data_IF_099161952164
#
_entry.id   IF_099161952164
#
_cell.length_a   1.000
_cell.length_b   1.000
_cell.length_c   1.000
_cell.angle_alpha   90.00
_cell.angle_beta   90.00
_cell.angle_gamma   90.00
#
_symmetry.space_group_name_H-M   'P 1'
#
loop_
_entity.id
_entity.type
_entity.pdbx_description
1 polymer ?
#
# COMPACT_ATOMS: atom_id res chain seq x y z
N UNK A 1 -39.88 27.26 -3.04
CA UNK A 1 -39.75 27.23 -1.71
C UNK A 1 -38.44 26.18 -1.96
N UNK A 2 -37.12 26.85 -1.27
CA UNK A 2 -35.71 26.08 -1.02
C UNK A 2 -35.98 25.86 0.35
N UNK A 3 -36.28 24.31 -0.07
CA UNK A 3 -35.65 23.44 1.15
C UNK A 3 -34.55 23.76 1.95
N UNK A 4 -34.52 23.77 3.11
CA UNK A 4 -33.27 23.96 3.60
C UNK A 4 -31.95 22.72 3.35
N UNK A 5 -31.14 23.13 3.28
CA UNK A 5 -30.13 21.69 3.41
C UNK A 5 -30.03 20.77 4.46
N UNK A 6 -30.35 20.99 5.32
CA UNK A 6 -30.69 20.48 6.79
C UNK A 6 -32.23 19.69 6.77
N UNK A 7 -33.15 20.27 6.42
CA UNK A 7 -34.06 19.44 6.15
C UNK A 7 -34.18 18.46 4.93
N UNK A 8 -33.14 18.36 4.08
CA UNK A 8 -32.70 17.77 2.61
C UNK A 8 -31.62 16.59 3.58
N UNK A 9 -30.78 16.67 4.57
CA UNK A 9 -30.04 15.83 5.22
C UNK A 9 -31.37 15.12 6.05
N UNK A 10 -31.87 15.67 6.61
CA UNK A 10 -32.45 14.47 7.77
C UNK A 10 -33.32 13.52 6.46
N UNK A 11 -34.14 14.20 5.70
CA UNK A 11 -34.75 13.23 4.63
C UNK A 11 -33.86 12.26 3.99
N UNK A 12 -32.76 12.88 3.71
CA UNK A 12 -31.45 11.41 2.94
C UNK A 12 -30.85 10.61 4.12
N UNK A 13 -30.94 10.87 5.29
CA UNK A 13 -30.88 10.33 6.64
C UNK A 13 -31.38 9.15 6.85
N UNK A 14 -33.40 9.27 6.76
CA UNK A 14 -34.08 8.39 6.74
C UNK A 14 -34.31 7.43 5.45
N UNK A 15 -33.97 7.90 4.48
CA UNK A 15 -33.48 7.02 3.15
C UNK A 15 -32.83 6.02 3.41
N UNK A 16 -31.41 6.61 3.42
CA UNK A 16 -30.82 6.01 3.95
C UNK A 16 -31.09 4.23 4.92
N UNK A 17 -31.88 5.28 5.97
CA UNK A 17 -31.89 4.05 6.89
C UNK A 17 -32.76 3.19 6.60
N UNK A 18 -34.11 3.46 5.83
CA UNK A 18 -34.77 2.60 5.19
C UNK A 18 -34.69 1.72 3.78
N UNK A 19 -33.34 1.78 3.76
CA UNK A 19 -32.53 0.99 1.94
C UNK A 19 -32.88 -0.07 2.43
N UNK A 20 -33.54 -1.09 2.98
CA UNK A 20 -33.82 -1.93 2.74
C UNK A 20 -34.86 -2.56 1.37
N UNK A 21 -36.35 -1.47 1.56
CA UNK A 21 -36.51 -1.31 0.53
C UNK A 21 -36.24 -1.72 -0.99
N UNK A 22 -34.97 -1.31 -1.32
CA UNK A 22 -34.54 -2.28 -2.23
C UNK A 22 -34.32 -3.28 -2.69
N UNK A 23 -34.20 -4.15 -1.71
CA UNK A 23 -34.48 -5.18 -2.28
C UNK A 23 -35.77 -6.02 -2.19
N UNK A 24 -36.84 -5.20 -2.07
CA UNK A 24 -38.42 -5.73 -2.33
C UNK A 24 -38.53 -5.62 -3.48
N UNK A 25 -40.00 -6.08 -4.03
CA UNK A 25 -40.86 -5.87 -5.31
C UNK A 25 -40.88 -4.44 -5.53
N UNK A 26 -41.34 -2.89 -4.42
CA UNK A 26 -40.80 -1.63 -4.74
C UNK A 26 -39.23 -0.98 -5.52
N UNK A 27 -38.85 -1.50 -5.77
CA UNK A 27 -37.25 -1.13 -5.90
C UNK A 27 -36.97 -0.56 -6.98
N UNK A 28 -38.19 -0.83 -8.10
CA UNK A 28 -38.10 -0.12 -9.33
C UNK A 28 -38.85 1.31 -9.07
N UNK A 29 -39.73 1.34 -8.32
CA UNK A 29 -40.38 2.72 -7.47
C UNK A 29 -40.23 3.23 -6.98
N UNK A 30 -38.67 2.64 -6.03
CA UNK A 30 -37.75 3.70 -5.71
C UNK A 30 -36.68 4.52 -6.44
N UNK A 31 -36.23 3.76 -7.61
CA UNK A 31 -35.59 4.48 -8.56
C UNK A 31 -36.28 5.28 -9.11
N UNK A 32 -37.32 4.85 -9.56
CA UNK A 32 -38.05 6.62 -10.39
C UNK A 32 -38.04 7.19 -9.54
N UNK A 33 -38.83 7.45 -8.14
CA UNK A 33 -38.63 8.82 -7.58
C UNK A 33 -37.67 9.11 -7.22
N UNK A 34 -36.80 8.76 -6.43
CA UNK A 34 -35.33 8.56 -5.97
C UNK A 34 -34.34 9.16 -6.57
N UNK A 35 -33.68 8.32 -7.75
CA UNK A 35 -32.73 8.79 -8.18
C UNK A 35 -32.63 9.73 -9.45
N UNK A 36 -33.49 10.43 -9.27
CA UNK A 36 -33.64 11.78 -10.15
C UNK A 36 -33.37 13.00 -8.98
N UNK A 37 -34.32 12.18 -7.78
CA UNK A 37 -34.03 13.51 -7.12
C UNK A 37 -32.26 13.31 -6.47
N UNK A 38 -31.68 12.08 -6.54
CA UNK A 38 -30.56 12.48 -5.60
C UNK A 38 -29.13 12.55 -6.71
N UNK A 39 -29.90 12.30 -8.36
CA UNK A 39 -28.75 13.17 -9.27
C UNK A 39 -29.26 14.65 -9.37
N UNK A 40 -30.31 15.18 -9.04
CA UNK A 40 -30.94 17.01 -8.66
C UNK A 40 -29.78 17.30 -7.44
N UNK A 41 -29.98 16.45 -6.63
CA UNK A 41 -29.03 16.92 -5.08
C UNK A 41 -27.42 16.73 -5.57
N UNK A 42 -27.15 16.12 -6.23
CA UNK A 42 -25.36 16.00 -6.76
C UNK A 42 -25.19 17.21 -8.11
N UNK A 43 -25.87 17.69 -9.03
CA UNK A 43 -25.56 18.35 -9.89
C UNK A 43 -26.25 19.83 -9.66
N UNK A 44 -26.97 20.31 -8.96
CA UNK A 44 -27.83 21.39 -9.20
C UNK A 44 -28.08 21.81 -7.88
N UNK A 45 -28.81 21.07 -6.45
CA UNK A 45 -29.04 21.66 -5.17
C UNK A 45 -27.62 21.86 -4.65
N UNK A 46 -26.57 21.12 -4.65
CA UNK A 46 -25.25 21.34 -3.90
C UNK A 46 -24.23 21.28 -4.90
N UNK A 47 -22.63 22.45 -4.55
CA UNK A 47 -21.56 21.99 -4.85
C UNK A 47 -20.60 21.18 -4.07
N UNK A 48 -19.72 20.86 -4.83
CA UNK A 48 -18.56 20.38 -4.12
C UNK A 48 -17.85 20.61 -2.82
N UNK A 49 -17.43 20.01 -1.95
CA UNK A 49 -17.14 21.00 -0.40
C UNK A 49 -16.10 20.49 -0.05
N UNK A 50 -15.00 21.50 0.61
CA UNK A 50 -14.15 21.84 0.65
C UNK A 50 -13.91 21.27 2.12
N UNK A 51 -15.20 21.07 2.88
CA UNK A 51 -14.90 21.20 4.29
C UNK A 51 -16.09 20.59 4.68
N UNK A 52 -15.94 19.93 6.22
CA UNK A 52 -16.94 19.27 6.95
C UNK A 52 -18.10 20.00 7.27
N UNK A 53 -18.91 20.38 6.60
CA UNK A 53 -20.52 20.41 6.18
C UNK A 53 -21.53 19.84 6.11
N UNK A 54 -23.05 20.59 6.29
CA UNK A 54 -24.09 19.85 6.35
C UNK A 54 -24.47 19.52 4.80
N UNK A 55 -23.29 20.35 3.98
CA UNK A 55 -24.14 20.28 2.62
C UNK A 55 -23.02 18.94 2.29
N UNK A 56 -21.64 18.72 2.38
CA UNK A 56 -21.05 18.06 2.36
C UNK A 56 -21.69 16.60 2.77
N UNK A 57 -21.94 16.65 4.41
CA UNK A 57 -22.88 15.41 4.78
C UNK A 57 -23.89 14.85 3.86
N UNK A 58 -24.74 16.21 3.22
CA UNK A 58 -26.03 15.47 2.37
C UNK A 58 -25.59 14.93 1.11
N UNK A 59 -24.09 15.60 0.56
CA UNK A 59 -24.00 14.82 -0.61
C UNK A 59 -23.27 13.17 -0.38
N UNK A 60 -22.58 13.10 0.93
CA UNK A 60 -21.63 12.05 1.34
C UNK A 60 -23.43 10.98 1.45
N UNK A 61 -24.07 11.02 2.08
CA UNK A 61 -25.11 10.20 2.35
C UNK A 61 -25.86 9.43 0.85
N UNK A 62 -26.00 10.96 0.58
CA UNK A 62 -26.51 10.48 -1.13
C UNK A 62 -26.10 9.37 -2.02
N UNK A 63 -24.54 9.78 -1.95
CA UNK A 63 -23.37 9.12 -2.53
C UNK A 63 -23.62 7.46 -2.07
N UNK A 64 -23.48 7.36 -0.82
CA UNK A 64 -23.44 6.15 0.24
C UNK A 64 -24.75 5.66 -0.44
N UNK A 65 -26.02 5.88 -0.60
CA UNK A 65 -27.22 5.34 -0.86
C UNK A 65 -27.05 4.82 -2.32
N UNK A 66 -26.79 5.64 -3.22
CA UNK A 66 -26.09 5.14 -4.60
C UNK A 66 -25.55 3.83 -4.62
N UNK A 67 -24.25 3.74 -3.68
CA UNK A 67 -23.23 2.39 -3.77
C UNK A 67 -24.29 1.38 -3.25
N UNK A 68 -24.92 1.47 -2.43
CA UNK A 68 -25.67 0.24 -1.88
C UNK A 68 -26.83 -0.37 -2.30
N UNK A 69 -27.19 0.40 -3.72
CA UNK A 69 -28.02 -0.20 -4.46
C UNK A 69 -27.63 -2.11 -5.37
N UNK A 70 -28.90 -2.82 -5.29
CA UNK A 70 -28.55 -3.96 -5.74
C UNK A 70 -28.32 -4.08 -7.15
N UNK A 71 -27.15 -4.56 -7.48
CA UNK A 71 -27.60 -4.85 -9.11
C UNK A 71 -28.23 -5.66 -9.95
N UNK A 72 -28.98 -5.57 -9.63
CA UNK A 72 -30.15 -6.40 -10.49
C UNK A 72 -30.25 -6.03 -11.42
N UNK A 73 -30.95 -6.83 -12.93
CA UNK A 73 -31.90 -6.17 -13.57
C UNK A 73 -33.13 -5.01 -13.61
N UNK A 74 -33.19 -4.67 -12.65
CA UNK A 74 -34.34 -3.64 -12.41
C UNK A 74 -33.29 -2.36 -12.55
N UNK A 75 -32.30 -2.67 -11.98
CA UNK A 75 -31.38 -1.14 -12.31
C UNK A 75 -30.85 -0.83 -13.85
N UNK A 76 -30.84 -1.62 -14.48
CA UNK A 76 -30.45 -2.02 -15.73
C UNK A 76 -30.74 -0.35 -16.37
N UNK A 77 -32.28 -0.10 -16.62
CA UNK A 77 -32.79 1.45 -17.25
C UNK A 77 -31.56 2.42 -16.87
N UNK A 78 -31.27 2.55 -15.56
CA UNK A 78 -31.25 3.63 -14.51
C UNK A 78 -29.14 3.31 -14.80
N UNK A 79 -28.27 2.64 -15.05
CA UNK A 79 -27.35 2.23 -14.76
C UNK A 79 -26.04 3.22 -15.79
N UNK A 80 -26.88 3.84 -17.22
CA UNK A 80 -25.76 4.68 -17.62
C UNK A 80 -25.98 5.74 -16.50
N UNK A 81 -26.80 6.49 -16.03
CA UNK A 81 -26.83 7.79 -15.38
C UNK A 81 -26.51 7.65 -14.01
N UNK A 82 -26.22 6.76 -13.94
CA UNK A 82 -26.02 6.21 -12.60
C UNK A 82 -24.16 6.29 -12.77
N UNK A 83 -23.71 5.70 -13.61
CA UNK A 83 -22.40 5.47 -13.93
C UNK A 83 -21.63 7.24 -14.33
N UNK A 84 -22.63 8.06 -14.76
CA UNK A 84 -22.66 8.88 -15.17
C UNK A 84 -22.43 10.14 -14.03
N UNK A 85 -23.58 10.73 -13.48
CA UNK A 85 -23.37 11.30 -11.65
C UNK A 85 -22.15 10.18 -11.18
N UNK A 86 -21.69 9.29 -10.74
CA UNK A 86 -20.44 8.49 -10.22
C UNK A 86 -19.54 9.10 -11.11
N UNK A 87 -19.34 9.27 -12.06
CA UNK A 87 -18.29 10.07 -13.07
C UNK A 87 -17.79 11.33 -12.69
N UNK A 88 -18.73 11.89 -13.05
CA UNK A 88 -19.06 13.58 -12.39
C UNK A 88 -18.49 14.35 -11.31
N UNK A 89 -18.97 12.84 -9.89
CA UNK A 89 -18.74 13.08 -8.91
C UNK A 89 -16.83 13.02 -8.46
N UNK A 90 -16.95 11.96 -9.16
CA UNK A 90 -15.46 11.46 -9.00
C UNK A 90 -14.37 12.68 -9.53
N UNK A 91 -14.91 13.19 -10.42
CA UNK A 91 -14.01 14.14 -11.33
C UNK A 91 -14.15 15.54 -10.84
N UNK A 92 -14.87 16.18 -9.95
CA UNK A 92 -15.42 17.43 -9.24
C UNK A 92 -15.40 17.39 -7.63
N UNK A 93 -15.67 16.08 -6.93
CA UNK A 93 -15.86 16.69 -5.54
C UNK A 93 -14.61 15.73 -5.01
N UNK A 94 -15.05 16.05 -3.73
CA UNK A 94 -14.04 15.90 -3.10
C UNK A 94 -13.55 14.19 -2.82
N UNK A 95 -12.21 13.90 -1.95
CA UNK A 95 -11.97 12.39 -1.45
C UNK A 95 -12.32 11.18 -1.37
N UNK A 96 -13.45 11.74 -0.26
CA UNK A 96 -14.77 10.95 0.69
C UNK A 96 -15.22 10.27 -0.19
N UNK A 97 -16.18 11.22 -1.32
CA UNK A 97 -17.04 10.97 -2.21
C UNK A 97 -16.40 10.29 -3.24
N UNK A 98 -15.74 10.67 -3.94
CA UNK A 98 -14.74 10.16 -4.87
C UNK A 98 -14.28 8.95 -4.62
N UNK A 99 -14.23 8.38 -3.19
CA UNK A 99 -13.71 6.83 -2.79
C UNK A 99 -14.76 5.93 -3.13
N UNK A 100 -16.11 6.55 -3.01
CA UNK A 100 -17.18 5.89 -2.54
C UNK A 100 -17.40 5.57 -4.27
N UNK A 101 -17.61 6.56 -5.30
CA UNK A 101 -17.45 6.92 -6.39
C UNK A 101 -17.20 5.86 -7.64
N UNK A 102 -15.40 5.42 -7.29
CA UNK A 102 -15.21 4.35 -7.69
C UNK A 102 -15.04 3.40 -7.76
N UNK A 103 -15.73 2.56 -6.19
CA UNK A 103 -16.53 1.50 -6.23
C UNK A 103 -17.40 1.35 -6.93
N UNK A 104 -18.87 2.62 -7.20
CA UNK A 104 -20.03 2.46 -7.55
C UNK A 104 -19.43 2.12 -9.35
N UNK A 105 -18.73 2.93 -9.77
CA UNK A 105 -17.90 2.73 -11.37
C UNK A 105 -17.20 1.54 -11.31
N UNK A 106 -16.61 0.61 -10.79
CA UNK A 106 -15.97 -0.55 -10.75
C UNK A 106 -16.87 -1.50 -10.77
N UNK A 107 -18.20 -1.69 -10.01
CA UNK A 107 -19.22 -2.41 -10.05
C UNK A 107 -19.97 -2.55 -10.67
N UNK A 108 -20.54 -1.54 -11.15
CA UNK A 108 -21.48 -1.43 -12.58
C UNK A 108 -20.27 -1.33 -13.74
N UNK A 109 -18.98 -1.15 -14.23
CA UNK A 109 -18.30 -2.03 -15.07
C UNK A 109 -18.72 -3.37 -15.28
N UNK A 110 -17.97 -3.81 -13.91
CA UNK A 110 -18.35 -5.39 -13.60
C UNK A 110 -19.68 -6.18 -14.15
N UNK A 111 -20.58 -5.49 -13.44
CA UNK A 111 -21.86 -6.33 -13.71
C UNK A 111 -22.80 -6.23 -14.69
N UNK A 112 -22.44 -4.89 -15.42
CA UNK A 112 -23.58 -4.56 -16.79
C UNK A 112 -22.94 -4.78 -17.79
N UNK A 113 -22.30 -5.62 -18.07
CA UNK A 113 -21.33 -5.86 -19.69
C UNK A 113 -22.68 -6.64 -20.41
N UNK A 114 -22.37 -6.51 -21.88
CA UNK A 114 -21.28 -5.39 -22.11
C UNK A 114 -21.60 -3.92 -22.62
N UNK A 115 -22.61 -3.36 -22.32
CA UNK A 115 -23.90 -2.43 -22.08
C UNK A 115 -22.68 -0.97 -21.78
N UNK A 116 -22.05 -1.06 -20.78
CA UNK A 116 -20.89 0.04 -20.74
C UNK A 116 -19.37 0.31 -21.15
N UNK A 117 -19.37 -0.99 -21.98
CA UNK A 117 -18.01 -1.04 -22.56
C UNK A 117 -17.37 0.73 -23.11
N UNK A 118 -18.40 1.40 -23.86
CA UNK A 118 -17.86 2.58 -24.23
C UNK A 118 -17.91 3.83 -23.52
N UNK A 119 -18.34 3.37 -21.76
CA UNK A 119 -18.60 4.58 -20.84
C UNK A 119 -16.98 4.22 -19.62
N UNK A 120 -16.14 3.06 -20.44
CA UNK A 120 -14.81 2.47 -19.79
C UNK A 120 -13.46 4.03 -19.68
N UNK A 121 -13.85 4.12 -21.15
CA UNK A 121 -12.58 5.22 -21.77
C UNK A 121 -12.28 6.62 -21.07
N UNK A 122 -13.90 7.36 -20.58
CA UNK A 122 -13.93 8.49 -19.58
C UNK A 122 -13.19 8.08 -18.50
N UNK A 123 -13.31 6.75 -17.65
CA UNK A 123 -12.92 6.54 -16.76
C UNK A 123 -11.15 6.30 -16.68
N UNK A 124 -10.78 5.89 -17.83
CA UNK A 124 -9.24 5.77 -18.35
C UNK A 124 -8.56 7.12 -18.32
N UNK A 125 -9.19 7.96 -19.17
CA UNK A 125 -8.94 9.06 -18.96
C UNK A 125 -8.71 9.97 -17.94
N UNK A 126 -9.67 9.71 -16.76
CA UNK A 126 -9.52 10.22 -15.99
C UNK A 126 -8.27 9.73 -14.93
N UNK A 127 -8.00 8.16 -15.35
CA UNK A 127 -6.73 7.83 -14.56
C UNK A 127 -5.72 8.55 -15.07
N UNK A 128 -5.66 8.22 -16.60
CA UNK A 128 -4.27 9.34 -17.20
C UNK A 128 -3.96 10.97 -16.43
N UNK A 129 -5.10 11.40 -16.07
CA UNK A 129 -5.16 12.61 -15.64
C UNK A 129 -4.33 12.79 -14.32
N UNK A 130 -4.96 11.59 -13.32
CA UNK A 130 -4.29 11.65 -11.89
C UNK A 130 -3.04 11.53 -11.84
N UNK A 131 -2.58 10.41 -12.73
CA UNK A 131 -0.94 10.23 -13.05
C UNK A 131 -0.59 11.74 -13.41
N UNK A 132 -0.63 12.33 -14.60
CA UNK A 132 -0.21 13.28 -14.68
C UNK A 132 0.09 14.30 -14.35
N UNK A 133 -1.07 14.53 -13.37
CA UNK A 133 -0.89 15.51 -12.03
C UNK A 133 -0.34 14.88 -10.45
N UNK A 134 0.43 13.50 -10.66
CA UNK A 134 0.75 13.22 -9.70
C UNK A 134 1.94 14.59 -9.23
N UNK A 135 2.90 14.22 -9.63
CA UNK A 135 4.20 15.53 -9.13
C UNK A 135 3.21 16.86 -8.22
N UNK A 136 2.31 17.35 -9.43
CA UNK A 136 1.71 18.57 -8.76
C UNK A 136 0.90 18.42 -7.18
N UNK A 137 0.23 16.94 -6.98
CA UNK A 137 -0.09 16.60 -6.09
C UNK A 137 0.54 16.57 -4.82
N UNK A 138 2.15 15.69 -5.13
CA UNK A 138 3.58 15.69 -4.31
C UNK A 138 4.08 16.88 -3.57
N UNK A 139 3.61 18.21 -4.96
CA UNK A 139 4.25 19.15 -4.32
C UNK A 139 3.27 20.35 -3.36
N UNK A 140 1.99 20.16 -4.12
CA UNK A 140 1.23 20.48 -3.04
C UNK A 140 1.17 20.45 -1.56
N UNK A 141 1.48 19.08 -1.14
CA UNK A 141 1.09 18.53 0.23
C UNK A 141 2.73 18.22 1.17
N UNK A 142 3.71 18.30 0.29
CA UNK A 142 4.85 18.71 0.89
C UNK A 142 5.74 19.98 1.09
N UNK A 143 5.75 20.67 -0.35
CA UNK A 143 6.63 21.92 -0.49
C UNK A 143 5.21 23.17 -0.55
N UNK A 144 4.30 23.28 -0.51
CA UNK A 144 3.44 24.32 0.00
C UNK A 144 2.85 24.10 1.25
N UNK A 145 2.74 22.91 1.60
CA UNK A 145 1.99 22.76 3.53
C UNK A 145 3.24 22.92 4.23
N UNK A 146 4.65 22.97 4.09
CA UNK A 146 5.68 23.92 4.61
C UNK A 146 5.49 25.37 5.06
N UNK A 147 4.90 25.76 3.53
CA UNK A 147 4.74 27.29 3.89
C UNK A 147 3.65 28.04 4.62
N UNK A 148 2.81 27.23 4.18
CA UNK A 148 1.09 27.14 5.04
C UNK A 148 1.67 27.04 6.91
N UNK A 149 2.17 25.60 7.03
CA UNK A 149 2.33 25.10 8.53
C UNK A 149 3.44 26.60 9.27
N UNK A 150 4.60 27.01 8.15
CA UNK A 150 5.14 27.99 9.07
C UNK A 150 4.26 29.12 9.32
N UNK A 151 3.56 30.01 8.25
CA UNK A 151 2.79 30.79 8.59
C UNK A 151 1.41 31.01 9.76
N UNK A 152 0.81 29.67 9.68
CA UNK A 152 0.41 29.29 10.72
C UNK A 152 1.05 29.37 12.08
N UNK A 153 2.06 28.52 12.26
CA UNK A 153 2.86 28.61 13.62
C UNK A 153 3.18 29.89 14.43
N UNK A 154 3.79 31.16 13.04
CA UNK A 154 3.95 32.84 13.10
C UNK A 154 2.81 33.24 13.82
N UNK A 155 1.89 32.88 13.06
CA UNK A 155 0.32 33.28 13.75
C UNK A 155 -0.14 33.24 14.86
N UNK A 156 0.12 32.09 15.55
CA UNK A 156 0.26 31.35 16.76
C UNK A 156 0.33 31.65 17.81
N UNK A 157 1.57 32.33 17.37
CA UNK A 157 2.94 32.79 18.40
C UNK A 157 2.76 34.34 18.70
N UNK A 158 1.91 35.32 18.33
CA UNK A 158 1.01 36.27 18.20
C UNK A 158 0.50 36.47 19.17
N UNK A 159 -0.74 35.80 19.05
CA UNK A 159 -2.16 35.73 20.35
C UNK A 159 -1.21 35.64 22.00
N UNK A 160 -0.14 35.62 22.03
CA UNK A 160 0.14 34.97 23.66
C UNK A 160 0.26 36.59 24.38
N UNK A 161 0.56 37.63 24.15
CA UNK A 161 0.89 38.75 24.76
C UNK A 161 -0.69 39.82 25.14
N UNK A 162 -1.14 39.47 26.16
CA UNK A 162 -2.18 40.02 26.81
C UNK A 162 -2.84 38.84 27.68
N UNK A 163 -2.64 39.09 29.05
CA UNK A 163 -2.82 40.27 30.74
C UNK A 163 -1.95 39.30 31.30
N UNK A 164 -1.93 40.37 32.33
CA UNK A 164 -1.03 40.62 33.39
C UNK A 164 -1.91 39.66 35.26
N UNK A 165 -1.03 39.33 36.03
CA UNK A 165 -1.34 39.43 37.39
C UNK A 165 -2.00 38.93 38.06
N UNK A 166 -2.21 38.23 39.15
CA UNK A 166 -2.77 38.24 40.35
C UNK A 166 -2.69 36.63 40.85
N UNK A 167 -2.55 35.79 42.01
CA UNK A 167 -1.65 36.13 43.44
C UNK A 167 -2.55 35.00 44.46
N UNK A 168 -1.67 33.58 44.82
CA UNK A 168 -1.99 33.17 45.80
C UNK A 168 -2.43 32.04 46.53
N UNK A 169 -2.35 30.81 46.58
CA UNK A 169 -2.87 30.17 47.66
C UNK A 169 -2.98 28.66 48.17
N UNK A 170 -2.31 27.81 48.88
CA UNK A 170 -2.83 26.62 49.75
C UNK A 170 -2.98 25.67 49.36
N UNK A 171 -3.07 24.35 49.71
CA UNK A 171 -2.33 22.81 50.30
C UNK A 171 -4.03 22.20 50.12
N UNK A 172 -3.74 20.88 49.91
CA UNK A 172 -4.51 19.76 50.18
C UNK A 172 -5.63 19.07 49.89
N UNK A 173 -5.64 17.40 49.27
CA UNK A 173 -6.48 16.83 49.77
C UNK A 173 -7.47 16.13 48.76
N UNK A 174 -6.63 14.63 48.69
CA UNK A 174 -7.80 13.29 48.56
C UNK A 174 -8.50 12.75 47.21
N UNK A 175 -8.41 11.69 47.13
CA UNK A 175 -9.05 10.87 46.50
C UNK A 175 -9.71 10.18 45.26
N UNK A 176 -9.48 9.44 44.57
CA UNK A 176 -10.52 8.46 43.59
C UNK A 176 -11.65 9.10 42.60
N UNK A 177 -11.54 8.98 41.23
CA UNK A 177 -12.04 7.76 40.65
C UNK A 177 -11.81 7.71 39.31
N UNK A 178 -11.58 6.57 38.46
CA UNK A 178 -12.14 6.18 37.06
C UNK A 178 -11.51 6.90 35.76
N UNK A 179 -11.14 5.69 35.06
CA UNK A 179 -10.72 6.20 33.58
C UNK A 179 -11.40 7.46 32.55
N UNK A 180 -10.60 8.27 32.26
CA UNK A 180 -11.05 8.66 31.08
C UNK A 180 -9.40 9.58 30.78
N UNK A 181 -8.98 9.05 29.94
CA UNK A 181 -8.00 10.17 28.82
C UNK A 181 -8.73 10.89 27.75
N UNK A 182 -9.45 11.96 28.32
CA UNK A 182 -9.55 13.41 27.29
C UNK A 182 -7.59 14.16 27.64
N UNK A 183 -7.24 13.84 26.37
CA UNK A 183 -6.20 14.77 26.02
C UNK A 183 -6.60 16.10 25.77
N UNK A 184 -5.93 17.32 26.23
CA UNK A 184 -6.03 18.63 26.15
C UNK A 184 -6.16 18.75 24.60
N UNK A 185 -7.19 19.48 23.99
CA UNK A 185 -7.93 19.84 22.61
C UNK A 185 -6.35 20.35 21.83
N UNK A 186 -5.71 19.26 21.43
CA UNK A 186 -4.92 19.69 20.23
C UNK A 186 -5.37 20.09 19.31
N UNK A 187 -4.94 21.83 18.73
CA UNK A 187 -5.36 22.78 17.84
C UNK A 187 -5.20 21.86 16.74
N UNK A 188 -5.66 21.18 15.91
CA UNK A 188 -5.13 20.51 14.77
C UNK A 188 -5.53 21.40 13.63
N UNK A 189 -4.51 22.48 12.87
CA UNK A 189 -4.43 23.41 12.19
C UNK A 189 -4.14 22.17 10.98
N UNK A 190 -5.45 21.64 10.36
CA UNK A 190 -5.75 20.92 9.36
C UNK A 190 -7.19 19.81 9.09
N UNK A 191 -7.10 19.51 10.38
CA UNK A 191 -8.28 18.82 10.44
C UNK A 191 -9.67 19.24 9.82
N UNK A 192 -9.90 19.22 8.91
CA UNK A 192 -11.18 19.75 8.38
C UNK A 192 -11.76 19.99 6.93
N UNK A 193 -9.97 20.46 6.28
CA UNK A 193 -10.49 21.01 4.50
C UNK A 193 -9.67 19.01 3.77
N UNK A 194 -10.91 19.23 3.24
CA UNK A 194 -11.23 17.84 2.54
C UNK A 194 -10.22 18.13 0.91
N UNK A 195 -9.60 17.01 0.57
CA UNK A 195 -8.80 17.15 -0.94
C UNK A 195 -9.84 16.83 -1.88
N UNK A 196 -9.79 17.44 -3.19
CA UNK A 196 -10.64 17.12 -4.09
C UNK A 196 -9.83 15.74 -4.29
N UNK A 197 -10.71 14.87 -5.11
CA UNK A 197 -10.59 13.75 -5.40
C UNK A 197 -9.48 13.40 -6.54
N UNK A 198 -9.23 15.00 -7.54
CA UNK A 198 -7.75 14.58 -8.38
C UNK A 198 -6.86 14.36 -8.01
N UNK A 199 -6.78 15.69 -6.62
CA UNK A 199 -5.38 15.31 -5.89
C UNK A 199 -5.12 14.42 -5.05
N UNK A 200 -5.64 13.54 -4.67
CA UNK A 200 -5.74 12.55 -3.37
C UNK A 200 -4.82 11.15 -3.68
N UNK A 201 -3.86 10.78 -2.84
CA UNK A 201 -3.58 9.84 -3.20
C UNK A 201 -4.04 8.42 -2.73
N UNK A 202 -5.21 8.65 -2.11
CA UNK A 202 -6.06 7.66 -1.80
C UNK A 202 -6.79 7.13 -2.75
N UNK A 203 -7.63 8.00 -3.79
CA UNK A 203 -7.97 7.80 -5.25
C UNK A 203 -6.91 6.55 -5.50
N UNK A 204 -5.79 6.94 -5.94
CA UNK A 204 -4.20 6.86 -6.53
C UNK A 204 -4.22 5.58 -5.96
N UNK A 205 -3.75 5.43 -4.67
CA UNK A 205 -4.13 3.75 -4.32
C UNK A 205 -5.44 2.62 -4.80
N UNK A 206 -6.41 2.74 -4.61
CA UNK A 206 -7.54 2.12 -5.46
C UNK A 206 -7.22 2.15 -6.71
N UNK A 207 -6.89 2.95 -7.94
CA UNK A 207 -6.90 2.72 -9.14
C UNK A 207 -6.74 1.47 -9.59
N UNK A 208 -5.00 1.55 -9.32
CA UNK A 208 -4.72 0.32 -10.03
C UNK A 208 -5.14 -1.13 -10.35
N UNK A 209 -6.13 -1.14 -9.11
CA UNK A 209 -6.94 -2.41 -9.14
C UNK A 209 -7.76 -2.44 -10.35
N UNK A 210 -8.94 -1.12 -9.94
CA UNK A 210 -9.98 -1.58 -10.83
C UNK A 210 -9.28 -1.01 -12.21
N UNK A 211 -8.13 -0.66 -12.94
CA UNK A 211 -7.79 -0.95 -14.30
C UNK A 211 -7.34 -1.86 -14.34
N UNK A 212 -6.74 -2.73 -13.75
CA UNK A 212 -6.15 -4.34 -13.80
C UNK A 212 -7.29 -5.05 -13.85
N UNK A 213 -8.51 -4.72 -13.26
CA UNK A 213 -9.67 -5.79 -13.85
C UNK A 213 -10.47 -5.44 -15.21
N UNK A 214 -10.56 -4.05 -15.12
CA UNK A 214 -11.00 -3.57 -16.15
C UNK A 214 -10.20 -4.06 -17.76
N UNK A 215 -9.09 -4.05 -17.60
CA UNK A 215 -7.98 -4.57 -18.67
C UNK A 215 -8.27 -6.01 -18.63
N UNK A 216 -8.27 -6.55 -17.61
CA UNK A 216 -9.04 -8.32 -17.70
C UNK A 216 -10.32 -8.54 -18.53
N UNK A 217 -10.79 -7.63 -18.18
CA UNK A 217 -12.58 -7.35 -19.01
C UNK A 217 -13.13 -7.11 -19.88
N UNK A 218 -11.39 -6.07 -20.31
CA UNK A 218 -11.78 -5.50 -22.02
C UNK A 218 -10.73 -5.12 -22.47
N UNK A 219 -10.52 -6.31 -22.94
CA UNK A 219 -8.79 -6.49 -23.90
C UNK A 219 -8.76 -5.94 -24.53
N UNK A 220 -9.68 -5.26 -25.71
CA UNK A 220 -9.47 -4.47 -26.66
C UNK A 220 -9.31 -3.19 -26.02
N UNK A 221 -9.12 -2.72 -25.24
CA UNK A 221 -8.82 -1.05 -24.65
C UNK A 221 -7.16 -1.48 -23.98
N UNK A 222 -6.28 -2.34 -23.82
CA UNK A 222 -5.21 -2.26 -22.91
C UNK A 222 -4.29 -1.94 -24.13
N UNK A 223 -4.28 -2.59 -25.41
CA UNK A 223 -3.40 -2.06 -26.59
C UNK A 223 -3.25 -0.79 -27.21
N UNK A 224 -4.46 0.21 -26.83
CA UNK A 224 -4.64 1.68 -26.87
C UNK A 224 -4.25 2.60 -25.62
N UNK A 225 -4.85 2.27 -24.52
CA UNK A 225 -4.55 2.71 -23.31
C UNK A 225 -2.56 2.34 -22.34
N UNK A 226 -2.60 1.56 -22.77
CA UNK A 226 -0.82 1.23 -21.76
C UNK A 226 0.11 1.99 -22.28
N UNK A 227 0.49 2.33 -23.58
CA UNK A 227 1.62 3.01 -24.18
C UNK A 227 1.31 4.59 -23.44
N UNK A 228 0.33 4.82 -23.19
CA UNK A 228 0.28 6.26 -22.76
C UNK A 228 -0.11 6.13 -21.34
N UNK A 229 -0.54 4.73 -20.85
CA UNK A 229 -0.60 5.26 -18.77
C UNK A 229 0.67 4.76 -18.59
N UNK A 230 1.21 4.16 -19.01
CA UNK A 230 2.77 3.00 -18.27
C UNK A 230 4.05 3.80 -17.96
N UNK A 231 3.47 4.93 -19.31
CA UNK A 231 4.54 6.11 -18.75
C UNK A 231 4.68 7.25 -17.62
N UNK A 232 3.24 7.48 -17.27
CA UNK A 232 2.84 7.87 -16.64
C UNK A 232 2.88 7.44 -15.05
N UNK A 233 2.49 6.31 -15.03
CA UNK A 233 2.85 5.53 -14.00
C UNK A 233 4.07 5.43 -13.33
N UNK A 234 4.84 4.92 -14.27
CA UNK A 234 6.81 4.86 -14.21
C UNK A 234 7.91 6.37 -13.64
N UNK A 235 6.73 7.64 -14.06
CA UNK A 235 7.36 8.77 -13.53
C UNK A 235 6.91 8.60 -12.34
N UNK A 236 5.24 8.47 -12.12
CA UNK A 236 4.88 8.47 -10.54
C UNK A 236 5.38 7.94 -9.13
N UNK A 237 6.12 6.46 -9.66
CA UNK A 237 6.41 5.70 -8.60
C UNK A 237 8.06 6.04 -8.45
N UNK A 238 8.42 7.30 -9.55
CA UNK A 238 9.74 7.84 -9.18
C UNK A 238 9.70 8.71 -8.77
N UNK A 239 8.77 9.58 -8.19
CA UNK A 239 8.77 10.80 -7.85
C UNK A 239 9.48 10.76 -6.27
N UNK A 240 10.47 11.32 -5.96
CA UNK A 240 10.83 11.20 -4.67
C UNK A 240 9.60 11.95 -3.56
N UNK A 241 9.34 11.45 -2.20
CA UNK A 241 9.24 12.10 -1.08
C UNK A 241 9.93 13.15 -0.49
N UNK A 242 9.62 13.95 0.62
CA UNK A 242 10.74 14.80 1.47
C UNK A 242 11.63 13.79 2.32
N UNK A 243 12.97 14.39 2.23
CA UNK A 243 13.83 12.93 3.11
C UNK A 243 13.15 13.37 4.70
N UNK A 244 13.06 14.81 4.84
CA UNK A 244 12.89 14.24 6.42
C UNK A 244 11.29 14.93 6.51
N UNK A 245 10.63 14.07 6.73
CA UNK A 245 8.79 14.10 7.07
C UNK A 245 8.28 14.40 8.38
N UNK A 246 7.98 16.09 8.27
CA UNK A 246 7.40 16.40 9.25
C UNK A 246 6.00 15.67 10.32
N UNK A 247 6.25 15.34 11.51
CA UNK A 247 4.98 14.25 12.00
C UNK A 247 4.07 14.95 12.09
N UNK A 248 3.54 15.85 11.30
CA UNK A 248 1.84 16.28 11.06
C UNK A 248 2.23 15.71 9.31
N UNK A 249 3.13 15.32 9.08
CA UNK A 249 2.95 15.06 7.57
C UNK A 249 2.77 13.66 7.17
N UNK A 250 3.19 13.09 7.99
CA UNK A 250 3.80 11.15 7.91
C UNK A 250 2.41 10.62 7.68
N UNK A 251 1.18 11.27 7.75
CA UNK A 251 -0.33 9.93 7.04
C UNK A 251 -0.14 10.21 5.63
N UNK A 252 0.02 11.78 5.28
CA UNK A 252 0.22 11.97 3.81
C UNK A 252 1.02 11.11 3.28
N UNK A 253 2.42 11.58 4.14
CA UNK A 253 4.00 10.41 3.54
C UNK A 253 3.20 8.99 3.02
N UNK A 254 2.65 8.23 4.40
CA UNK A 254 2.32 7.03 4.17
C UNK A 254 1.33 6.59 2.87
N UNK A 255 0.22 7.63 3.15
CA UNK A 255 -0.77 7.08 1.96
C UNK A 255 0.16 7.68 0.65
N UNK A 256 1.12 8.58 0.08
CA UNK A 256 1.89 8.82 -0.83
C UNK A 256 2.69 7.52 -1.13
N UNK A 257 3.52 7.11 0.24
CA UNK A 257 4.24 5.32 0.01
C UNK A 257 3.24 4.87 -0.66
N UNK A 258 2.02 4.42 -0.11
CA UNK A 258 0.92 3.02 -0.68
C UNK A 258 0.61 3.54 -2.08
N UNK A 259 0.22 4.83 -2.62
CA UNK A 259 -0.44 4.90 -3.71
C UNK A 259 1.06 4.63 -5.40
N UNK A 260 2.38 5.07 -4.78
CA UNK A 260 3.75 4.62 -5.19
C UNK A 260 3.42 3.05 -5.47
N UNK A 261 3.73 2.03 -4.28
CA UNK A 261 3.45 0.64 -3.92
C UNK A 261 2.52 -0.01 -4.90
N UNK A 262 1.26 0.18 -4.33
CA UNK A 262 0.24 -0.46 -5.57
C UNK A 262 -0.14 0.19 -7.30
N UNK A 263 0.57 1.18 -7.23
CA UNK A 263 0.83 1.74 -8.68
C UNK A 263 2.34 0.60 -9.00
N UNK A 264 3.03 0.17 -8.12
CA UNK A 264 4.10 -0.88 -8.54
C UNK A 264 3.67 -2.26 -8.59
N UNK A 265 2.52 -2.56 -7.74
CA UNK A 265 2.11 -3.76 -7.84
C UNK A 265 1.51 -3.91 -9.44
N UNK A 266 0.75 -2.84 -10.12
CA UNK A 266 0.37 -3.10 -11.25
C UNK A 266 0.75 -3.02 -12.55
N UNK A 267 2.58 -2.62 -12.35
CA UNK A 267 3.51 -2.27 -13.21
C UNK A 267 3.72 -3.63 -13.26
N UNK A 268 3.91 -4.54 -11.89
CA UNK A 268 4.36 -5.97 -11.82
C UNK A 268 3.52 -6.98 -12.58
N UNK A 269 2.18 -6.74 -12.73
CA UNK A 269 1.25 -7.05 -12.87
C UNK A 269 1.29 -7.65 -14.55
N UNK A 270 1.67 -6.12 -14.61
CA UNK A 270 2.05 -6.17 -16.94
C UNK A 270 3.23 -6.78 -16.92
N UNK A 271 4.28 -7.11 -15.84
CA UNK A 271 5.61 -7.78 -16.55
C UNK A 271 5.59 -8.77 -17.30
N UNK A 272 4.80 -9.77 -17.41
CA UNK A 272 4.64 -11.21 -18.25
C UNK A 272 3.70 -11.14 -18.98
N UNK A 273 2.46 -9.93 -19.69
CA UNK A 273 1.98 -9.99 -20.67
C UNK A 273 1.86 -9.02 -21.13
N UNK A 274 2.81 -7.88 -21.15
CA UNK A 274 3.15 -6.86 -21.69
C UNK A 274 4.88 -5.83 -22.00
N UNK A 275 5.13 -7.35 -22.04
CA UNK A 275 6.96 -7.20 -21.51
C UNK A 275 7.39 -6.09 -22.76
N UNK A 276 6.99 -5.67 -23.57
CA UNK A 276 7.57 -5.35 -24.90
C UNK A 276 7.30 -3.65 -24.60
N UNK A 277 6.46 -3.26 -24.08
CA UNK A 277 6.05 -1.77 -23.76
C UNK A 277 6.67 -1.65 -22.27
N UNK A 278 7.22 -2.83 -21.20
CA UNK A 278 7.72 -2.07 -19.95
C UNK A 278 9.60 -2.19 -20.42
N UNK A 279 10.19 -3.04 -21.10
CA UNK A 279 11.79 -3.57 -21.58
C UNK A 279 12.06 -1.96 -21.56
N UNK A 280 11.44 -0.48 -22.45
CA UNK A 280 12.29 0.23 -22.18
C UNK A 280 12.24 1.44 -20.51
N UNK A 281 11.62 1.05 -19.72
CA UNK A 281 11.19 1.13 -18.44
C UNK A 281 12.43 0.39 -17.47
N UNK A 282 12.55 -0.73 -17.59
CA UNK A 282 13.08 -2.05 -16.54
C UNK A 282 13.74 -0.94 -15.51
N UNK A 283 14.86 -0.08 -16.20
CA UNK A 283 15.89 -0.02 -15.29
C UNK A 283 15.23 1.26 -14.25
N UNK A 284 14.33 1.84 -14.31
CA UNK A 284 13.42 2.76 -13.63
C UNK A 284 12.56 2.48 -12.58
N UNK A 285 11.83 1.20 -13.23
CA UNK A 285 11.38 0.41 -12.25
C UNK A 285 11.31 -0.28 -11.04
N UNK A 286 13.07 -1.00 -11.28
CA UNK A 286 13.77 -1.17 -10.35
C UNK A 286 14.32 -0.56 -9.63
N UNK A 287 14.77 0.91 -9.81
CA UNK A 287 15.77 1.36 -9.02
C UNK A 287 14.34 2.44 -8.30
N UNK A 288 13.40 2.13 -8.83
CA UNK A 288 12.03 2.97 -7.92
C UNK A 288 11.42 1.82 -6.99
N UNK A 289 11.37 0.73 -6.71
CA UNK A 289 11.13 -0.31 -6.23
C UNK A 289 12.08 -0.62 -5.25
N UNK A 290 13.41 -0.53 -4.97
CA UNK A 290 14.35 -0.22 -4.36
C UNK A 290 14.11 0.74 -3.61
N UNK A 291 14.27 2.24 -4.20
CA UNK A 291 14.74 3.43 -3.53
C UNK A 291 12.98 3.36 -2.28
N UNK A 292 12.05 3.05 -3.26
CA UNK A 292 10.29 2.86 -1.94
C UNK A 292 11.07 2.28 -0.75
N UNK A 293 11.81 1.05 -0.89
CA UNK A 293 12.30 0.32 0.03
C UNK A 293 12.78 0.78 0.97
N UNK A 294 13.43 1.42 0.73
CA UNK A 294 14.66 2.37 1.27
C UNK A 294 13.76 3.34 2.15
N UNK A 295 13.15 4.42 1.77
CA UNK A 295 12.36 5.35 2.13
C UNK A 295 10.69 4.78 2.63
N UNK A 296 10.32 3.55 2.31
CA UNK A 296 9.06 3.64 3.34
C UNK A 296 9.13 3.45 4.71
N UNK A 297 8.39 3.77 5.42
CA UNK A 297 7.89 3.58 6.72
C UNK A 297 7.38 2.35 7.51
N UNK A 298 7.92 1.75 8.55
CA UNK A 298 8.03 0.59 9.29
C UNK A 298 6.28 0.24 9.36
N UNK A 299 5.72 0.52 7.61
CA UNK A 299 4.13 -0.61 7.37
C UNK A 299 4.36 -1.45 7.05
N UNK A 300 3.37 -2.40 7.94
CA UNK A 300 3.95 -3.90 6.92
C UNK A 300 3.33 -4.21 5.81
N UNK A 301 2.22 -3.50 5.43
CA UNK A 301 1.47 -3.91 4.49
C UNK A 301 2.29 -3.13 3.20
N UNK A 302 2.45 -2.19 3.47
CA UNK A 302 3.64 -1.13 1.99
C UNK A 302 4.70 -2.37 1.88
N UNK A 303 5.72 -2.64 2.91
CA UNK A 303 6.56 -3.46 2.84
C UNK A 303 6.73 -4.76 2.10
N UNK A 304 5.45 -5.49 2.45
CA UNK A 304 4.82 -6.53 2.12
C UNK A 304 5.13 -6.50 0.75
N UNK A 305 4.19 -5.77 0.40
CA UNK A 305 3.64 -5.47 -1.39
C UNK A 305 4.96 -5.09 -1.81
N UNK A 306 5.95 -4.38 -1.49
CA UNK A 306 7.29 -3.85 -2.28
C UNK A 306 7.59 -5.33 -2.67
N UNK A 307 7.92 -6.21 -1.13
CA UNK A 307 8.96 -7.48 -1.28
C UNK A 307 8.20 -8.48 -2.17
N UNK A 308 6.54 -8.52 -2.57
CA UNK A 308 5.97 -9.44 -3.52
C UNK A 308 6.72 -8.65 -4.91
N UNK A 309 6.18 -7.44 -5.11
CA UNK A 309 6.88 -6.97 -6.39
C UNK A 309 7.90 -7.04 -6.93
N UNK A 310 9.03 -7.01 -6.11
CA UNK A 310 10.32 -7.23 -6.16
C UNK A 310 10.52 -8.68 -6.85
N UNK A 311 9.76 -9.89 -5.86
CA UNK A 311 9.39 -11.12 -5.99
C UNK A 311 9.29 -11.86 -7.81
N UNK A 312 7.71 -11.13 -8.20
CA UNK A 312 7.64 -10.61 -9.29
C UNK A 312 8.29 -10.22 -10.60
N UNK A 313 9.23 -8.84 -10.35
CA UNK A 313 10.40 -8.74 -11.14
C UNK A 313 11.29 -9.68 -11.32
N UNK A 314 12.03 -10.54 -10.01
CA UNK A 314 13.02 -11.68 -10.22
C UNK A 314 12.49 -12.80 -10.87
N UNK A 315 10.77 -12.83 -10.87
CA UNK A 315 10.52 -14.24 -11.85
C UNK A 315 10.42 -14.13 -13.40
N UNK A 316 11.11 -13.36 -13.90
CA UNK A 316 11.07 -12.23 -14.99
C UNK A 316 12.51 -12.25 -15.55
N UNK A 317 12.74 -11.52 -17.41
CA UNK A 317 13.72 -11.52 -17.54
C UNK A 317 14.58 -10.15 -17.48
N UNK A 318 13.10 -8.84 -16.36
CA UNK A 318 13.91 -7.56 -16.29
C UNK A 318 14.12 -7.68 -14.34
N UNK A 319 15.12 -9.06 -14.37
CA UNK A 319 15.50 -9.20 -12.91
C UNK A 319 17.41 -8.31 -13.17
N UNK A 320 17.58 -8.39 -14.39
CA UNK A 320 18.91 -8.05 -14.99
C UNK A 320 19.02 -6.05 -14.18
N UNK A 321 18.08 -5.50 -14.07
CA UNK A 321 17.72 -4.06 -13.45
C UNK A 321 17.98 -4.43 -12.15
N UNK A 322 17.86 -4.83 -11.35
CA UNK A 322 18.39 -5.77 -10.13
C UNK A 322 19.77 -5.50 -9.58
N UNK A 323 20.03 -5.61 -10.37
CA UNK A 323 21.77 -6.31 -10.28
C UNK A 323 22.36 -5.29 -9.59
N UNK A 324 22.69 -4.03 -9.98
CA UNK A 324 23.20 -3.14 -9.81
C UNK A 324 22.47 -2.23 -8.08
N UNK A 325 21.38 -2.83 -7.77
CA UNK A 325 21.07 -2.57 -6.63
C UNK A 325 21.30 -3.76 -5.89
N UNK A 326 22.14 -4.40 -5.97
CA UNK A 326 22.31 -5.90 -5.00
C UNK A 326 22.62 -5.02 -3.13
N UNK A 327 23.98 -4.24 -3.62
CA UNK A 327 24.40 -3.73 -2.41
C UNK A 327 23.22 -3.42 -1.47
N UNK A 328 22.38 -2.67 -1.94
CA UNK A 328 21.29 -2.00 -1.28
C UNK A 328 20.48 -3.23 -0.51
N UNK A 329 19.88 -4.00 -1.56
CA UNK A 329 19.32 -4.97 -1.44
C UNK A 329 19.84 -6.29 -0.25
N UNK A 330 21.22 -6.33 -0.26
CA UNK A 330 21.59 -7.08 1.01
C UNK A 330 21.53 -6.72 2.45
N UNK A 331 20.87 -4.96 2.38
CA UNK A 331 20.36 -4.77 3.55
C UNK A 331 19.57 -5.53 4.43
N UNK A 332 19.60 -6.25 5.18
CA UNK A 332 17.92 -6.43 6.19
C UNK A 332 17.37 -5.30 6.52
N UNK A 333 17.54 -4.33 6.84
CA UNK A 333 17.00 -3.24 7.51
C UNK A 333 16.40 -2.52 6.12
N UNK A 334 17.10 -2.63 4.86
CA UNK A 334 16.22 -1.85 3.49
C UNK A 334 14.99 -2.87 3.62
N UNK A 335 15.29 -3.96 3.42
CA UNK A 335 14.44 -5.07 3.05
C UNK A 335 13.12 -5.19 3.98
N UNK A 336 13.50 -5.64 5.49
CA UNK A 336 12.46 -5.65 6.69
C UNK A 336 11.93 -4.28 7.64
N UNK A 337 12.72 -3.46 7.65
CA UNK A 337 12.65 -2.24 8.20
C UNK A 337 13.22 -2.33 9.71
N UNK A 338 12.55 -1.37 10.16
CA UNK A 338 13.64 -1.50 11.64
C UNK A 338 12.12 -1.61 12.72
N UNK A 339 10.60 -1.72 12.39
CA UNK A 339 9.97 -1.76 13.05
C UNK A 339 9.63 -2.96 13.67
N UNK A 340 9.23 -3.57 15.16
CA UNK A 340 9.12 -5.04 15.37
C UNK A 340 8.35 -5.92 14.86
N UNK A 341 7.10 -5.42 14.38
CA UNK A 341 6.12 -6.15 14.03
C UNK A 341 6.56 -6.39 12.26
N UNK A 342 7.40 -5.53 11.81
CA UNK A 342 7.51 -5.92 10.28
C UNK A 342 8.93 -6.44 10.38
N UNK A 343 9.56 -6.88 10.83
CA UNK A 343 10.81 -7.86 11.77
C UNK A 343 10.34 -9.06 12.02
N UNK A 344 9.24 -9.12 12.68
CA UNK A 344 8.51 -10.55 12.90
C UNK A 344 7.62 -11.23 11.88
N UNK A 345 7.10 -10.14 11.30
CA UNK A 345 6.07 -11.27 9.70
C UNK A 345 6.93 -11.50 8.64
N UNK A 346 7.64 -9.91 8.44
CA UNK A 346 8.37 -9.79 6.81
C UNK A 346 9.87 -11.17 6.53
N UNK A 347 10.52 -11.43 7.92
CA UNK A 347 11.99 -12.24 7.86
C UNK A 347 11.42 -13.06 6.88
N UNK A 348 10.73 -14.23 6.79
CA UNK A 348 10.62 -15.21 6.35
C UNK A 348 10.54 -14.97 4.68
N UNK A 349 9.75 -13.73 3.84
CA UNK A 349 9.56 -13.40 2.71
C UNK A 349 10.99 -12.94 2.28
N UNK A 350 11.33 -11.98 3.50
CA UNK A 350 12.55 -11.25 2.31
C UNK A 350 14.02 -12.16 2.76
N UNK A 351 14.11 -12.96 3.59
CA UNK A 351 15.18 -14.24 3.10
C UNK A 351 14.95 -15.10 2.34
N UNK A 352 13.71 -15.26 1.59
CA UNK A 352 13.65 -16.34 0.58
C UNK A 352 13.74 -15.45 -0.57
N UNK A 353 13.32 -14.39 -0.79
CA UNK A 353 13.48 -13.34 -1.98
C UNK A 353 15.13 -12.81 -2.15
N UNK A 354 15.99 -12.81 -1.12
CA UNK A 354 16.95 -12.63 -1.21
C UNK A 354 18.11 -13.41 -1.63
N UNK A 355 17.41 -15.11 -1.16
CA UNK A 355 18.32 -16.12 -1.40
C UNK A 355 18.02 -16.39 -2.95
N UNK A 356 16.41 -15.82 -3.49
CA UNK A 356 16.77 -16.34 -4.98
C UNK A 356 17.54 -14.92 -6.08
N UNK A 357 17.47 -14.10 -5.02
CA UNK A 357 17.92 -13.12 -5.86
C UNK A 357 19.92 -12.97 -6.13
N UNK A 358 20.35 -13.42 -5.01
CA UNK A 358 21.84 -14.60 -4.45
C UNK A 358 21.94 -15.19 -5.89
N UNK A 359 21.50 -16.09 -6.09
CA UNK A 359 20.97 -17.35 -6.71
C UNK A 359 21.20 -16.96 -7.96
N UNK A 360 20.26 -15.79 -8.74
CA UNK A 360 20.21 -15.07 -10.23
C UNK A 360 22.20 -14.40 -10.54
N UNK A 361 22.13 -13.70 -9.64
CA UNK A 361 23.36 -13.00 -9.41
C UNK A 361 24.19 -13.31 -9.57
N UNK A 362 24.63 -14.92 -8.97
CA UNK A 362 25.92 -15.58 -8.07
C UNK A 362 27.68 -15.35 -8.71
N UNK A 363 27.42 -15.30 -10.45
CA UNK A 363 28.20 -15.19 -11.39
C UNK A 363 29.00 -14.18 -11.14
N UNK A 364 28.41 -13.21 -11.48
CA UNK A 364 28.61 -11.88 -11.25
C UNK A 364 29.26 -11.27 -10.31
N UNK A 365 28.64 -11.56 -8.66
CA UNK A 365 29.03 -11.46 -7.52
C UNK A 365 30.80 -11.01 -7.74
N UNK A 366 31.62 -10.14 -6.57
CA UNK A 366 32.69 -9.99 -6.28
C UNK A 366 33.10 -10.76 -4.53
N UNK A 367 34.27 -10.98 -4.37
CA UNK A 367 33.93 -11.75 -3.21
C UNK A 367 33.57 -11.45 -1.98
N UNK A 368 34.17 -9.86 -2.06
CA UNK A 368 33.32 -9.70 -0.82
C UNK A 368 32.47 -9.22 -0.49
N UNK A 369 31.66 -9.19 -1.31
CA UNK A 369 29.73 -9.45 -1.67
C UNK A 369 29.82 -10.91 -1.60
N UNK A 370 30.10 -11.90 -2.09
CA UNK A 370 30.43 -13.56 -1.23
C UNK A 370 30.60 -13.58 0.03
N UNK A 371 31.06 -12.86 0.51
CA UNK A 371 31.84 -12.84 2.45
C UNK A 371 30.26 -12.35 2.94
N UNK A 372 30.10 -11.41 2.57
CA UNK A 372 29.08 -10.63 3.44
C UNK A 372 27.60 -11.28 3.12
N UNK A 373 27.18 -12.00 1.94
CA UNK A 373 26.52 -13.10 2.14
C UNK A 373 26.28 -14.09 2.40
N UNK A 374 27.47 -14.62 2.34
CA UNK A 374 27.45 -16.11 3.51
C UNK A 374 27.58 -15.80 4.81
N UNK A 375 27.72 -14.93 5.86
CA UNK A 375 28.13 -13.95 6.70
C UNK A 375 26.75 -14.05 7.22
N UNK A 376 25.87 -13.37 6.25
CA UNK A 376 24.23 -13.41 6.68
C UNK A 376 23.91 -14.39 6.50
N UNK A 377 23.84 -15.08 5.30
CA UNK A 377 23.36 -16.37 5.39
C UNK A 377 23.50 -17.26 6.78
N UNK A 378 24.72 -17.63 6.59
CA UNK A 378 25.00 -18.70 8.04
C UNK A 378 24.38 -17.78 9.55
N UNK A 379 24.37 -16.89 9.28
CA UNK A 379 23.53 -16.00 10.36
C UNK A 379 22.68 -16.47 10.63
N UNK A 380 21.41 -16.39 9.93
CA UNK A 380 19.92 -16.58 9.02
C UNK A 380 19.84 -18.32 9.76
N UNK A 381 20.65 -19.76 9.35
CA UNK A 381 20.59 -20.45 9.30
C UNK A 381 20.77 -20.82 10.69
N UNK A 382 21.68 -20.58 11.99
CA UNK A 382 21.76 -20.67 13.25
C UNK A 382 20.67 -19.73 14.00
N UNK A 383 19.93 -19.00 13.57
CA UNK A 383 18.71 -18.55 13.90
C UNK A 383 17.70 -19.36 14.64
N UNK A 384 17.62 -19.84 16.03
CA UNK A 384 16.53 -20.72 16.16
C UNK A 384 15.15 -19.54 16.13
N UNK A 385 15.03 -18.54 16.01
CA UNK A 385 13.88 -18.14 16.02
C UNK A 385 12.82 -17.81 14.31
N UNK A 386 14.08 -18.48 13.54
CA UNK A 386 13.62 -18.86 12.08
C UNK A 386 12.64 -19.91 11.58
N UNK A 387 11.81 -20.23 10.61
CA UNK A 387 11.24 -21.50 10.65
C UNK A 387 12.54 -22.70 9.67
N UNK A 388 12.04 -23.57 10.27
CA UNK A 388 13.44 -24.63 9.73
C UNK A 388 13.29 -24.73 7.91
N UNK A 389 12.41 -24.16 7.33
CA UNK A 389 12.38 -24.41 5.82
C UNK A 389 12.73 -22.84 5.68
N UNK A 390 13.07 -22.04 5.78
CA UNK A 390 14.25 -20.54 6.23
C UNK A 390 15.98 -21.29 6.22
N UNK A 391 15.67 -22.23 6.84
CA UNK A 391 17.25 -22.61 7.29
C UNK A 391 17.49 -23.36 6.52
N UNK A 392 17.15 -24.28 5.52
CA UNK A 392 16.88 -25.05 4.77
C UNK A 392 17.16 -24.44 3.37
N UNK A 393 16.65 -23.20 2.95
CA UNK A 393 16.67 -21.92 2.19
C UNK A 393 18.10 -21.48 2.07
N UNK A 394 18.67 -21.04 3.19
CA UNK A 394 20.09 -20.41 3.69
C UNK A 394 21.13 -21.86 3.20
N UNK A 395 21.09 -22.95 3.86
CA UNK A 395 21.64 -24.27 3.79
C UNK A 395 21.93 -24.36 2.10
N UNK A 396 20.98 -24.58 1.11
CA UNK A 396 21.11 -24.19 -0.08
C UNK A 396 21.55 -23.78 -0.61
N UNK A 397 21.38 -22.19 -0.23
CA UNK A 397 22.04 -20.93 -1.26
C UNK A 397 23.67 -21.44 -0.96
N UNK A 398 24.35 -21.38 0.43
CA UNK A 398 25.32 -21.33 0.75
C UNK A 398 26.16 -22.75 -0.30
N UNK A 399 25.15 -23.52 -0.47
CA UNK A 399 25.95 -24.57 -1.32
C UNK A 399 26.06 -24.46 -2.63
N UNK A 400 25.24 -23.74 -3.26
CA UNK A 400 25.27 -22.97 -4.41
C UNK A 400 25.93 -21.93 -4.56
N UNK A 401 26.58 -21.56 -3.72
CA UNK A 401 28.05 -20.16 -3.85
C UNK A 401 29.26 -21.28 -4.29
N UNK A 402 29.24 -22.36 -3.68
CA UNK A 402 30.66 -23.27 -3.68
C UNK A 402 31.47 -22.94 -5.31
N UNK A 403 30.55 -23.03 -6.22
CA UNK A 403 30.94 -23.22 -7.70
C UNK A 403 32.06 -21.73 -8.07
N UNK A 404 30.97 -20.96 -7.58
CA UNK A 404 31.12 -19.32 -8.57
C UNK A 404 32.51 -18.80 -7.43
N UNK A 405 32.40 -19.49 -6.25
CA UNK A 405 33.71 -19.35 -5.32
C UNK A 405 35.14 -19.92 -5.82
N UNK A 406 34.93 -21.15 -6.23
CA UNK A 406 35.83 -21.88 -7.03
C UNK A 406 36.50 -21.56 -8.00
N UNK A 407 34.97 -21.03 -8.85
CA UNK A 407 36.04 -20.41 -10.50
C UNK A 407 36.47 -19.07 -10.23
N UNK A 408 35.74 -18.18 -9.04
CA UNK A 408 36.82 -16.70 -8.95
C UNK A 408 38.43 -17.00 -7.96
N UNK A 409 38.33 -18.35 -7.80
CA UNK A 409 39.14 -18.74 -6.90
C UNK A 409 40.65 -19.14 -7.43
N UNK A 410 40.65 -19.68 -8.89
CA UNK A 410 41.45 -20.03 -10.07
C UNK A 410 42.80 -18.86 -10.06
N UNK A 411 42.64 -17.76 -9.72
CA UNK A 411 43.67 -16.88 -9.69
C UNK A 411 44.64 -17.22 -8.35
N UNK A 412 46.28 -16.86 -8.36
CA UNK A 412 46.89 -17.08 -7.29
C UNK A 412 46.83 -16.14 -5.96
N UNK A 413 46.22 -14.73 -6.92
CA UNK A 413 46.04 -13.86 -5.77
C UNK A 413 44.24 -13.83 -4.99
N UNK A 414 43.55 -14.84 -5.62
CA UNK A 414 42.26 -14.45 -4.76
C UNK A 414 42.34 -15.85 -4.25
N UNK A 415 42.86 -17.12 -4.32
CA UNK A 415 42.85 -18.46 -3.97
C UNK A 415 42.61 -18.21 -2.93
N UNK A 416 43.31 -17.96 -2.21
CA UNK A 416 43.51 -17.55 -0.18
C UNK A 416 42.05 -16.98 -0.03
N UNK A 417 41.75 -16.03 -0.44
CA UNK A 417 40.27 -15.91 0.26
C UNK A 417 39.10 -16.48 -0.10
N UNK A 418 39.01 -17.08 -1.45
CA UNK A 418 38.44 -18.13 -1.57
C UNK A 418 38.15 -19.29 -0.67
N UNK A 419 39.43 -19.16 -0.52
CA UNK A 419 39.80 -20.96 -0.11
C UNK A 419 38.73 -20.17 1.97
N UNK A 420 39.21 -19.40 2.47
CA UNK A 420 38.67 -19.31 3.56
C UNK A 420 37.41 -18.89 3.54
N UNK A 421 36.56 -18.78 1.92
CA UNK A 421 34.89 -18.35 2.27
C UNK A 421 34.61 -19.78 2.32
N UNK A 422 34.81 -20.89 1.37
CA UNK A 422 34.84 -22.21 1.54
C UNK A 422 34.91 -22.65 2.88
N UNK A 423 35.94 -22.63 3.62
CA UNK A 423 35.99 -22.82 4.93
C UNK A 423 35.25 -22.27 5.88
N UNK A 424 34.53 -21.14 5.78
CA UNK A 424 33.61 -20.34 6.71
C UNK A 424 32.10 -21.12 6.31
N UNK A 425 31.78 -21.33 5.19
CA UNK A 425 30.95 -22.46 4.40
C UNK A 425 30.25 -23.80 5.40
N UNK A 426 31.78 -24.49 5.23
CA UNK A 426 32.02 -25.84 6.07
C UNK A 426 31.55 -25.42 7.48
N UNK A 427 32.25 -24.05 8.29
CA UNK A 427 32.27 -24.42 9.65
C UNK A 427 31.10 -23.82 10.02
N UNK A 428 30.00 -22.98 9.36
CA UNK A 428 28.62 -23.02 9.41
C UNK A 428 27.88 -24.31 9.12
N UNK A 429 27.51 -25.13 8.07
CA UNK A 429 27.13 -26.37 8.48
C UNK A 429 27.68 -27.53 9.33
N UNK A 430 29.11 -27.36 10.13
CA UNK A 430 29.02 -28.05 11.39
C UNK A 430 28.83 -27.63 12.38
N UNK A 431 28.65 -26.34 12.45
CA UNK A 431 27.76 -25.63 13.86
C UNK A 431 26.14 -26.09 13.67
N UNK A 432 25.50 -26.12 12.65
CA UNK A 432 24.38 -26.32 12.20
C UNK A 432 23.97 -27.90 12.96
N UNK A 433 24.77 -28.73 12.65
CA UNK A 433 24.98 -30.39 12.82
C UNK A 433 25.23 -30.11 14.61
N UNK A 434 25.70 -29.52 15.33
CA UNK A 434 25.97 -29.37 16.50
C UNK A 434 24.84 -28.96 16.83
N UNK A 435 23.72 -27.94 16.87
CA UNK A 435 22.76 -27.30 16.96
C UNK A 435 21.78 -28.74 17.34
N UNK A 436 21.27 -29.70 16.37
CA UNK A 436 20.38 -30.37 16.03
C UNK A 436 20.86 -31.85 16.89
N UNK A 437 22.65 -32.26 17.13
CA UNK A 437 23.19 -33.17 18.02
C UNK A 437 22.07 -32.84 19.41
N UNK A 438 22.55 -31.52 19.85
CA UNK A 438 21.27 -30.84 21.27
C UNK A 438 20.09 -31.33 21.27
N UNK A 439 18.78 -30.63 20.10
CA UNK A 439 18.01 -31.00 19.87
C UNK A 439 17.52 -32.22 19.77
N UNK A 440 18.01 -32.95 19.33
CA UNK A 440 17.71 -34.44 19.09
C UNK A 440 17.14 -35.10 19.99
N UNK A 441 18.28 -35.10 20.75
CA UNK A 441 17.83 -35.85 22.14
C UNK A 441 16.01 -35.49 23.05
N UNK A 442 16.02 -34.14 22.73
CA UNK A 442 15.28 -32.90 23.52
C UNK A 442 13.74 -33.77 22.83
N UNK A 443 13.34 -33.96 21.17
CA UNK A 443 12.30 -34.23 20.76
C UNK A 443 12.02 -35.84 20.70
N UNK A 444 13.07 -36.52 20.81
CA UNK A 444 13.12 -37.98 21.16
C UNK A 444 12.05 -38.06 22.36
N UNK A 445 12.33 -37.49 23.31
CA UNK A 445 11.90 -37.22 25.01
C UNK A 445 10.19 -36.85 24.52
N UNK A 446 10.08 -35.84 23.71
CA UNK A 446 8.63 -35.12 23.69
C UNK A 446 8.22 -36.11 22.87
N UNK A 447 8.50 -36.67 22.23
CA UNK A 447 8.00 -37.84 21.29
C UNK A 447 7.06 -39.08 21.97
N UNK A 448 8.16 -39.55 22.90
CA UNK A 448 8.02 -40.58 23.65
C UNK A 448 6.72 -40.25 24.76
N UNK A 449 6.59 -39.03 25.17
CA UNK A 449 6.07 -37.79 25.86
C UNK A 449 4.45 -38.32 25.59
N UNK A 450 4.51 -37.52 24.08
CA UNK A 450 3.45 -37.08 23.15
C UNK A 450 2.30 -39.14 23.39
N UNK A 451 3.25 -39.83 22.95
CA UNK A 451 3.33 -41.29 23.45
C UNK A 451 2.18 -41.60 24.07
N UNK A 452 3.32 -41.29 25.13
CA UNK A 452 2.42 -42.01 26.20
C UNK A 452 0.94 -41.11 26.90
N UNK A 453 1.01 -39.81 26.71
CA UNK A 453 -0.65 -39.31 27.00
C UNK A 453 -1.71 -39.93 26.03
N UNK A 454 -0.95 -39.89 24.12
CA UNK A 454 -1.96 -40.69 23.68
C UNK A 454 -2.36 -41.99 24.09
N UNK A 455 -1.32 -43.39 25.30
CA UNK A 455 -1.56 -44.21 24.99
C UNK A 455 -2.94 -44.00 26.83
N UNK A 456 -3.13 -42.65 27.79
CA UNK A 456 -3.76 -42.24 28.48
C UNK A 456 -5.11 -41.94 28.45
N UNK A 457 -5.44 -41.35 27.13
CA UNK A 457 -6.65 -41.21 26.73
C UNK A 457 -7.05 -41.96 26.29
N UNK A 458 -6.73 -43.08 25.76
CA UNK A 458 -7.76 -44.38 26.09
C UNK A 458 -8.08 -45.82 26.53
N UNK A 459 -7.05 -45.38 27.59
CA UNK A 459 -7.26 -46.36 29.15
C UNK A 459 -8.60 -45.27 30.11
#
# INVERSE_FOLDING_TARGET
>A
METAIQTRLQMAMEVRDSLEITHTADYLNFLKCYFRAFSAILYQITKPQSVDNPEHKLRNIVVEILNRLPHSEVLRPFVQDLLKVAMHVLTSDNEENGLICIRIIFDLLRNFRPSLENDVQPFLDFVCKIYQNFRLTVSHFFENGDVAAAAAAAAASVSSNSSTFGSFGGEDAKLMDMSDQVGPPTAYIGAGQLNPSTRSFKIVTETPLVVMFLFQLYSRLVQTNIPQLLPLMVVAISVPGPEKVPPHLKSHFTELKGAQVKTVSFLTYLLKSFADYIRPHEESICKSIVNLLVTCSDSVSIRKELLVALKHVLGTDFKRGLFPLIDTLLEERVLVGTGRACFETLRPLAYSLLAELVHHVRSDLSLSQLSRIIYLFSSNMHDASLSLGIHTTCARLMLNLVEPIFEKGIDKSSMDEARVLLGRILDAFVGKFNTFKHTIPQVLKFRCYCLSEFLWIHF
#
